data_IF_330867937547
#
_entry.id   IF_330867937547
#
_cell.length_a   1.000
_cell.length_b   1.000
_cell.length_c   1.000
_cell.angle_alpha   90.00
_cell.angle_beta   90.00
_cell.angle_gamma   90.00
#
_symmetry.space_group_name_H-M   'P 1'
#
loop_
_entity.id
_entity.type
_entity.pdbx_description
1 polymer ?
#
# COMPACT_ATOMS: atom_id res chain seq x y z
N UNK A 1 -9.45 -9.44 9.02
CA UNK A 1 -8.38 -10.22 8.22
C UNK A 1 -7.45 -9.60 7.38
N UNK A 2 -7.77 -9.04 6.77
CA UNK A 2 -6.58 -8.01 6.20
C UNK A 2 -5.59 -6.91 7.18
N UNK A 3 -6.16 -6.95 8.18
CA UNK A 3 -5.44 -6.01 9.62
C UNK A 3 -4.58 -7.18 10.47
N UNK A 4 -5.23 -7.98 10.88
CA UNK A 4 -5.41 -9.01 11.69
C UNK A 4 -3.99 -10.22 11.47
N UNK A 5 -4.63 -10.66 10.14
CA UNK A 5 -3.71 -11.66 9.39
C UNK A 5 -2.20 -11.26 9.53
N UNK A 6 -1.95 -10.15 8.51
CA UNK A 6 -0.60 -9.67 8.82
C UNK A 6 0.55 -9.21 9.58
N UNK A 7 -0.55 -8.64 10.65
CA UNK A 7 -0.24 -8.27 11.87
C UNK A 7 0.62 -9.71 12.68
N UNK A 8 0.06 -10.81 12.66
CA UNK A 8 -0.04 -11.82 13.73
C UNK A 8 1.57 -12.83 12.80
N UNK A 9 1.37 -12.63 11.54
CA UNK A 9 2.55 -13.42 10.39
C UNK A 9 3.67 -12.76 10.58
N UNK A 10 3.72 -11.51 10.66
CA UNK A 10 5.01 -10.79 11.29
C UNK A 10 5.55 -10.72 12.34
N UNK A 11 4.55 -10.83 13.58
CA UNK A 11 5.16 -11.03 14.87
C UNK A 11 5.53 -12.34 14.75
N UNK A 12 4.71 -13.65 14.06
CA UNK A 12 5.34 -14.65 14.18
C UNK A 12 6.90 -15.22 13.37
N UNK A 13 6.81 -14.14 12.05
CA UNK A 13 8.20 -14.41 11.10
C UNK A 13 9.44 -13.73 11.89
N UNK A 14 9.38 -12.63 12.42
CA UNK A 14 9.99 -11.80 13.21
C UNK A 14 10.14 -11.46 14.08
N UNK A 15 9.17 -10.86 14.73
CA UNK A 15 8.96 -10.04 15.60
C UNK A 15 8.75 -10.38 16.75
N UNK A 16 8.60 -11.38 17.08
CA UNK A 16 8.83 -12.43 18.23
C UNK A 16 9.86 -12.15 19.33
N UNK A 17 11.16 -12.14 19.08
CA UNK A 17 12.19 -12.01 19.45
C UNK A 17 12.87 -10.20 19.88
N UNK A 18 12.46 -10.03 19.82
CA UNK A 18 12.11 -8.37 20.24
C UNK A 18 10.88 -8.20 21.40
N UNK A 19 10.33 -9.21 21.90
CA UNK A 19 9.49 -9.18 23.32
C UNK A 19 8.02 -8.20 22.41
N UNK A 20 8.22 -7.11 23.71
CA UNK A 20 6.92 -5.83 24.26
C UNK A 20 7.23 -5.19 22.57
N UNK A 21 8.53 -4.52 22.09
CA UNK A 21 8.51 -4.12 21.11
C UNK A 21 7.78 -4.31 19.61
N UNK A 22 7.84 -5.85 19.44
CA UNK A 22 7.87 -6.61 18.60
C UNK A 22 6.66 -6.47 18.56
N UNK A 23 5.47 -6.89 19.37
CA UNK A 23 4.19 -6.92 19.88
C UNK A 23 3.43 -5.56 19.23
N UNK A 24 4.35 -4.33 19.41
CA UNK A 24 3.58 -3.10 19.55
C UNK A 24 4.00 -3.05 17.80
N UNK A 25 5.00 -3.04 17.20
CA UNK A 25 4.99 -2.93 15.93
C UNK A 25 4.48 -3.64 15.01
N UNK A 26 4.05 -5.01 15.20
CA UNK A 26 3.69 -6.17 14.05
C UNK A 26 2.02 -5.45 14.48
N UNK A 27 2.09 -5.21 15.41
CA UNK A 27 0.48 -4.60 15.78
C UNK A 27 -0.13 -3.16 15.12
N UNK A 28 0.26 -2.88 14.75
CA UNK A 28 0.27 -1.47 14.09
C UNK A 28 -0.75 -1.31 13.12
N UNK A 29 -0.12 -2.68 12.19
CA UNK A 29 -1.01 -2.84 10.87
C UNK A 29 -2.19 -3.06 11.01
N UNK A 30 -2.79 -3.74 12.48
CA UNK A 30 -4.06 -3.82 12.74
C UNK A 30 -5.12 -3.04 13.46
N UNK A 31 -3.73 -1.81 14.19
CA UNK A 31 -4.55 -0.84 15.02
C UNK A 31 -4.78 0.26 13.68
N UNK A 32 -3.86 0.48 12.80
CA UNK A 32 -4.10 1.62 11.51
C UNK A 32 -5.27 0.94 10.82
N UNK A 33 -5.07 0.29 10.25
CA UNK A 33 -6.31 -0.48 9.47
C UNK A 33 -8.01 -0.27 9.94
N UNK A 34 -7.51 -1.18 11.47
CA UNK A 34 -8.94 -0.30 12.19
C UNK A 34 -9.14 0.77 12.10
N UNK A 35 -8.51 1.83 12.57
CA UNK A 35 -8.63 3.22 12.18
C UNK A 35 -9.04 3.94 10.61
N UNK A 36 -8.61 3.44 10.05
CA UNK A 36 -9.02 3.39 8.42
C UNK A 36 -10.48 3.26 8.33
N UNK A 37 -10.82 2.11 8.60
CA UNK A 37 -11.86 1.34 8.54
C UNK A 37 -13.13 2.24 9.28
N UNK A 38 -12.65 2.69 10.46
CA UNK A 38 -13.98 3.71 11.17
C UNK A 38 -13.82 4.64 10.42
N UNK A 39 -13.14 5.75 10.11
CA UNK A 39 -12.73 6.74 9.76
C UNK A 39 -13.54 6.70 8.01
N UNK A 40 -13.35 5.41 7.17
CA UNK A 40 -14.08 5.14 6.03
C UNK A 40 -15.76 5.09 6.64
N UNK A 41 -15.81 4.12 7.74
CA UNK A 41 -17.32 4.36 8.22
C UNK A 41 -18.26 5.78 8.02
N UNK A 42 -17.70 6.77 8.73
CA UNK A 42 -18.00 8.08 9.53
C UNK A 42 -18.47 8.74 7.45
N UNK A 43 -17.39 8.34 6.86
CA UNK A 43 -17.16 9.16 5.50
C UNK A 43 -18.33 8.86 4.31
N UNK A 44 -18.89 7.63 4.79
CA UNK A 44 -19.96 7.05 4.36
C UNK A 44 -21.43 7.44 4.42
N UNK A 45 -21.45 8.34 5.70
CA UNK A 45 -22.91 8.52 6.63
C UNK A 45 -23.25 10.39 5.78
N UNK A 46 -22.49 10.55 4.82
CA UNK A 46 -22.75 11.77 4.06
C UNK A 46 -23.05 11.27 2.68
N UNK A 47 -24.22 11.08 2.58
CA UNK A 47 -24.54 10.08 1.46
C UNK A 47 -24.30 11.12 -0.01
N UNK A 48 -24.19 12.76 0.21
CA UNK A 48 -24.37 13.35 -1.03
C UNK A 48 -22.83 13.92 -1.31
N UNK A 49 -21.72 13.40 -0.81
CA UNK A 49 -20.60 13.48 -1.15
C UNK A 49 -19.90 12.04 -1.61
N UNK A 50 -19.23 12.06 -3.12
CA UNK A 50 -18.67 11.28 -3.28
C UNK A 50 -17.57 10.87 -2.42
N UNK A 51 -17.56 10.16 -1.38
CA UNK A 51 -16.10 9.72 -0.65
C UNK A 51 -15.65 9.33 -1.46
N UNK A 52 -13.64 10.27 -1.68
CA UNK A 52 -13.02 9.97 -2.50
C UNK A 52 -12.29 8.77 -1.74
N UNK A 53 -11.78 7.81 -2.42
CA UNK A 53 -11.09 6.95 -1.28
C UNK A 53 -9.66 7.38 -1.14
N UNK A 54 -9.59 8.07 0.08
CA UNK A 54 -7.99 8.58 0.60
C UNK A 54 -7.12 7.16 1.50
N UNK A 55 -6.16 7.54 1.80
CA UNK A 55 -5.04 6.08 2.35
C UNK A 55 -4.87 5.20 1.32
N UNK A 56 -3.94 4.38 1.87
CA UNK A 56 -3.43 3.09 1.33
C UNK A 56 -4.28 2.01 1.72
N UNK A 57 -4.71 1.62 0.17
CA UNK A 57 -5.97 0.34 0.66
C UNK A 57 -5.72 -1.05 2.10
N UNK A 58 -6.16 -1.30 2.61
CA UNK A 58 -5.79 -2.02 3.62
C UNK A 58 -5.38 -3.78 3.09
N UNK A 59 -6.55 -4.18 1.66
CA UNK A 59 -5.62 -5.43 1.43
C UNK A 59 -4.33 -5.09 0.24
N UNK A 60 -3.83 -4.14 -0.14
CA UNK A 60 -2.92 -3.95 -0.80
C UNK A 60 -1.54 -3.68 0.23
N UNK A 61 -1.90 -3.33 1.33
CA UNK A 61 -0.99 -3.76 2.57
C UNK A 61 -0.88 -4.71 3.03
N UNK A 62 -2.14 -5.69 3.23
CA UNK A 62 -1.92 -7.17 3.60
C UNK A 62 -1.48 -7.92 2.63
N UNK A 63 -1.16 -7.94 1.35
CA UNK A 63 -0.36 -8.72 0.40
C UNK A 63 0.90 -8.19 0.15
N UNK A 64 0.92 -7.22 0.48
CA UNK A 64 2.85 -6.40 0.86
C UNK A 64 3.60 -7.15 1.16
N UNK A 65 3.13 -7.42 2.53
CA UNK A 65 3.42 -7.88 3.91
C UNK A 65 3.54 -9.53 3.75
N UNK A 66 2.39 -10.06 3.42
CA UNK A 66 2.42 -11.63 2.67
C UNK A 66 3.52 -12.05 1.74
N UNK A 67 3.64 -10.93 0.75
CA UNK A 67 4.68 -11.44 -0.02
C UNK A 67 6.07 -11.18 0.38
N UNK A 68 6.32 -10.25 1.02
CA UNK A 68 7.34 -10.07 1.66
C UNK A 68 7.58 -11.73 2.78
N UNK A 69 7.19 -11.67 3.57
CA UNK A 69 7.01 -13.15 4.23
C UNK A 69 7.46 -14.41 3.37
N UNK A 70 6.31 -14.54 2.61
CA UNK A 70 6.37 -15.66 1.46
C UNK A 70 7.84 -16.06 0.96
N UNK A 71 7.91 -14.71 0.66
CA UNK A 71 9.32 -14.80 -0.34
C UNK A 71 10.75 -14.75 0.06
N UNK A 72 10.42 -14.27 1.35
CA UNK A 72 11.90 -13.74 2.32
C UNK A 72 12.69 -15.24 2.91
N UNK A 73 11.24 -15.68 3.86
CA UNK A 73 10.85 -16.92 5.40
C UNK A 73 11.81 -17.88 4.46
N UNK A 74 12.85 -17.80 4.71
CA UNK A 74 13.68 -19.39 4.78
C UNK A 74 14.44 -19.78 6.28
N UNK A 75 14.40 -21.39 6.39
CA UNK A 75 14.91 -22.00 6.89
C UNK A 75 14.51 -21.49 9.20
N UNK A 76 13.39 -20.85 9.05
CA UNK A 76 13.02 -20.08 9.84
C UNK A 76 13.27 -18.68 10.11
N UNK A 77 14.34 -18.22 9.53
CA UNK A 77 14.44 -17.17 9.65
C UNK A 77 14.41 -16.09 8.48
N UNK A 78 14.05 -14.80 8.08
CA UNK A 78 13.73 -13.86 7.33
C UNK A 78 15.41 -13.63 7.04
N UNK A 79 15.73 -13.74 5.63
CA UNK A 79 16.69 -13.48 4.71
C UNK A 79 17.66 -11.97 5.04
N UNK A 80 18.75 -11.94 5.35
CA UNK A 80 19.33 -10.36 5.50
C UNK A 80 19.83 -10.26 3.90
N UNK A 81 19.66 -8.94 3.41
CA UNK A 81 18.94 -7.57 4.35
C UNK A 81 17.43 -7.37 4.85
N UNK A 82 17.14 -8.61 4.14
CA UNK A 82 15.51 -8.08 4.45
C UNK A 82 14.75 -7.50 5.73
N UNK A 83 15.33 -8.64 6.43
CA UNK A 83 15.10 -7.96 8.00
C UNK A 83 14.69 -6.89 8.41
N UNK A 84 16.23 -5.97 8.34
CA UNK A 84 16.38 -4.71 8.39
C UNK A 84 14.60 -3.60 7.76
N UNK A 85 14.07 -4.29 6.64
CA UNK A 85 13.39 -3.34 5.66
C UNK A 85 11.94 -3.75 6.70
N UNK A 86 11.52 -4.67 7.49
CA UNK A 86 10.33 -5.35 7.35
C UNK A 86 9.76 -3.77 8.87
N UNK A 87 10.53 -3.63 9.92
CA UNK A 87 9.96 -2.31 10.26
C UNK A 87 9.56 -1.35 10.32
N UNK A 88 10.71 -0.91 9.20
CA UNK A 88 10.70 0.62 8.41
C UNK A 88 9.48 0.26 7.26
N UNK A 89 9.18 -0.51 7.13
CA UNK A 89 8.07 -0.82 6.21
C UNK A 89 6.77 -0.98 6.91
N UNK A 90 6.59 -1.86 7.93
CA UNK A 90 5.39 -1.61 8.97
C UNK A 90 5.04 -0.14 9.47
N UNK A 91 5.87 0.34 9.83
CA UNK A 91 5.47 1.94 9.80
C UNK A 91 5.28 2.61 9.15
N UNK A 92 5.41 2.62 7.91
CA UNK A 92 5.51 3.04 6.49
C UNK A 92 3.96 3.00 6.08
N UNK A 93 3.09 1.85 6.27
CA UNK A 93 2.43 0.87 5.99
C UNK A 93 1.41 1.57 6.34
N UNK A 94 1.36 1.59 7.64
CA UNK A 94 0.41 2.02 8.60
C UNK A 94 0.15 3.07 8.53
N UNK A 95 1.41 4.03 8.78
CA UNK A 95 0.92 5.60 8.39
C UNK A 95 0.24 5.87 6.99
N UNK A 96 0.28 4.97 5.72
CA UNK A 96 0.11 5.06 4.29
C UNK A 96 -1.38 5.04 4.62
N UNK A 97 -1.97 3.58 5.35
CA UNK A 97 -3.22 3.41 5.51
C UNK A 97 -4.34 4.80 6.08
N UNK A 98 -3.67 5.41 6.90
CA UNK A 98 -4.65 6.49 7.63
C UNK A 98 -4.26 7.74 7.02
N UNK A 99 -2.96 8.32 5.72
CA UNK A 99 -2.78 9.45 5.20
C UNK A 99 -3.91 9.73 4.41
N UNK A 100 -3.72 11.11 4.06
CA UNK A 100 -4.38 11.69 3.40
C UNK A 100 -4.59 11.29 1.94
N UNK A 101 -3.65 10.49 1.15
CA UNK A 101 -2.84 10.07 0.21
C UNK A 101 -3.84 9.70 -1.20
N UNK A 102 -4.65 10.21 -1.98
CA UNK A 102 -5.71 9.64 -2.55
C UNK A 102 -4.87 8.61 -3.80
N UNK A 103 -5.29 7.44 -3.60
CA UNK A 103 -4.63 6.27 -4.54
C UNK A 103 -5.66 5.91 -5.37
N UNK A 104 -5.57 6.30 -6.73
CA UNK A 104 -6.49 6.50 -7.92
C UNK A 104 -6.97 4.36 -8.00
N UNK A 105 -8.11 4.68 -8.56
CA UNK A 105 -8.78 3.08 -8.88
C UNK A 105 -8.24 2.78 -10.16
N UNK A 106 -7.94 1.16 -10.20
CA UNK A 106 -7.33 0.92 -11.37
C UNK A 106 -7.87 1.37 -12.94
N UNK A 107 -7.52 1.86 -13.73
CA UNK A 107 -7.98 2.41 -14.97
C UNK A 107 -8.88 1.27 -15.57
N UNK A 108 -10.15 1.82 -15.68
CA UNK A 108 -11.46 1.50 -16.45
C UNK A 108 -11.46 0.79 -17.83
N UNK A 109 -11.46 -0.56 -17.08
CA UNK A 109 -10.75 -1.26 -19.14
C UNK A 109 -12.11 -1.30 -19.78
N UNK A 110 -13.44 -0.67 -19.52
CA UNK A 110 -14.57 -0.70 -20.06
C UNK A 110 -14.46 0.18 -21.63
N UNK A 111 -13.62 0.79 -21.89
CA UNK A 111 -13.35 1.41 -23.04
C UNK A 111 -12.23 1.21 -23.85
N UNK A 112 -11.54 0.06 -23.81
CA UNK A 112 -10.75 -0.35 -24.60
C UNK A 112 -11.05 -1.29 -25.91
N UNK A 113 -10.07 -1.09 -26.92
CA UNK A 113 -10.40 -1.99 -28.36
C UNK A 113 -9.65 -3.34 -27.79
N UNK A 114 -10.54 -4.26 -28.39
CA UNK A 114 -9.96 -5.90 -28.17
C UNK A 114 -8.68 -6.41 -28.93
N UNK A 115 -7.57 -5.66 -28.87
CA UNK A 115 -6.75 -5.72 -29.08
C UNK A 115 -5.33 -5.01 -28.29
N UNK A 116 -6.47 -4.49 -27.60
CA UNK A 116 -5.92 -3.37 -26.27
C UNK A 116 -5.77 -4.81 -24.87
N UNK A 117 -7.17 -5.12 -24.81
CA UNK A 117 -7.54 -6.04 -23.68
C UNK A 117 -6.82 -7.63 -23.97
N UNK A 118 -6.30 -7.74 -25.23
CA UNK A 118 -5.37 -8.92 -25.29
C UNK A 118 -4.11 -8.69 -24.64
N UNK A 119 -3.27 -7.53 -24.98
CA UNK A 119 -2.03 -7.15 -24.86
C UNK A 119 -2.39 -6.97 -23.46
N UNK A 120 -3.59 -6.60 -22.34
CA UNK A 120 -3.55 -6.88 -21.30
C UNK A 120 -3.53 -8.37 -20.28
N UNK A 121 -4.13 -8.94 -21.18
CA UNK A 121 -4.30 -10.62 -20.71
C UNK A 121 -2.77 -11.01 -20.62
N UNK A 122 -2.30 -10.43 -21.88
CA UNK A 122 -0.46 -11.57 -22.35
C UNK A 122 0.09 -10.96 -21.28
N UNK A 123 0.36 -9.85 -21.12
CA UNK A 123 1.27 -8.63 -19.60
C UNK A 123 0.47 -9.92 -18.16
N UNK A 124 -0.55 -10.10 -18.22
CA UNK A 124 -1.16 -10.67 -16.72
C UNK A 124 -0.62 -11.76 -16.72
N UNK A 125 -0.93 -12.77 -17.93
CA UNK A 125 -0.45 -13.91 -17.87
C UNK A 125 1.02 -14.45 -17.81
N UNK A 126 1.99 -12.85 -18.57
CA UNK A 126 3.74 -13.12 -17.98
C UNK A 126 3.64 -13.08 -16.67
N UNK A 127 3.13 -11.61 -16.07
CA UNK A 127 3.47 -11.20 -14.54
C UNK A 127 3.46 -12.89 -13.60
N UNK A 128 1.74 -13.37 -13.87
CA UNK A 128 2.02 -14.66 -13.05
C UNK A 128 2.63 -15.34 -13.55
N UNK A 129 3.33 -15.83 -14.48
CA UNK A 129 4.24 -16.81 -14.62
C UNK A 129 5.50 -16.16 -14.11
N UNK A 130 5.87 -15.34 -14.35
CA UNK A 130 7.52 -14.80 -13.26
C UNK A 130 7.33 -14.93 -12.10
N UNK A 131 5.98 -14.27 -11.43
CA UNK A 131 5.52 -14.02 -9.60
C UNK A 131 5.82 -15.87 -9.33
N UNK A 132 5.41 -16.94 -10.17
CA UNK A 132 5.64 -18.12 -10.15
C UNK A 132 6.85 -18.69 -10.15
N UNK A 133 7.73 -18.25 -10.72
CA UNK A 133 8.72 -18.33 -11.07
C UNK A 133 10.11 -18.04 -10.07
N UNK A 134 9.55 -16.79 -9.25
CA UNK A 134 10.22 -16.08 -8.21
C UNK A 134 10.00 -16.04 -7.05
N UNK A 135 9.28 -17.65 -6.71
CA UNK A 135 8.86 -17.55 -5.24
C UNK A 135 8.05 -16.25 -4.63
N UNK A 136 7.05 -15.59 -5.48
CA UNK A 136 6.59 -14.23 -5.24
C UNK A 136 7.09 -13.15 -4.79
N UNK A 137 9.02 -12.84 -4.94
CA UNK A 137 9.45 -12.23 -5.16
C UNK A 137 9.51 -10.89 -5.45
N UNK A 138 9.51 -11.27 -6.73
CA UNK A 138 8.98 -9.92 -8.08
C UNK A 138 7.55 -9.52 -7.88
N UNK A 139 6.58 -10.30 -7.42
CA UNK A 139 5.32 -10.01 -7.00
C UNK A 139 5.59 -9.10 -5.72
N UNK A 140 6.46 -9.13 -4.56
CA UNK A 140 6.77 -8.05 -3.88
C UNK A 140 6.92 -6.65 -4.37
N UNK A 141 8.25 -6.63 -5.10
CA UNK A 141 8.76 -5.68 -5.69
C UNK A 141 7.47 -4.94 -6.40
N UNK A 142 6.76 -5.04 -7.14
CA UNK A 142 5.53 -4.67 -8.24
C UNK A 142 4.91 -4.03 -6.82
N UNK A 143 4.42 -4.82 -6.23
CA UNK A 143 3.04 -3.82 -4.64
C UNK A 143 4.10 -2.85 -4.12
N UNK A 144 5.47 -2.61 -4.06
CA UNK A 144 6.37 -1.95 -3.53
C UNK A 144 6.32 -0.68 -4.43
N UNK A 145 6.47 -1.06 -5.48
CA UNK A 145 6.32 0.13 -6.62
C UNK A 145 5.09 0.76 -6.61
N UNK A 146 4.30 -0.41 -6.35
CA UNK A 146 2.93 0.36 -6.51
C UNK A 146 2.52 1.79 -5.49
N UNK A 147 3.37 1.23 -4.37
CA UNK A 147 2.76 2.15 -3.19
C UNK A 147 4.04 3.34 -3.53
N UNK A 148 5.45 2.89 -3.28
CA UNK A 148 6.33 3.70 -3.51
C UNK A 148 5.94 5.56 -4.99
N UNK A 149 5.73 4.92 -5.97
CA UNK A 149 4.67 5.42 -6.94
C UNK A 149 3.47 6.52 -6.56
N UNK A 150 3.00 5.67 -5.98
CA UNK A 150 1.59 6.51 -5.01
C UNK A 150 1.99 7.89 -4.26
N UNK A 151 3.21 7.35 -3.52
CA UNK A 151 3.31 8.29 -2.81
C UNK A 151 4.13 9.60 -3.43
N UNK A 152 4.69 9.65 -3.95
CA UNK A 152 5.97 10.57 -5.48
C UNK A 152 4.44 10.87 -5.90
N UNK A 153 3.68 10.54 -6.46
CA UNK A 153 2.62 10.67 -6.93
C UNK A 153 1.68 11.72 -6.33
N UNK A 154 1.57 12.11 -5.02
CA UNK A 154 0.65 12.50 -4.25
C UNK A 154 1.68 13.94 -3.41
N UNK A 155 2.86 13.82 -3.62
CA UNK A 155 3.81 14.70 -3.37
C UNK A 155 3.72 15.93 -4.46
N UNK A 156 3.93 15.14 -5.58
CA UNK A 156 3.88 15.79 -6.83
C UNK A 156 2.56 16.62 -6.52
N UNK A 157 1.54 16.11 -7.00
CA UNK A 157 0.44 16.92 -6.62
C UNK A 157 0.00 17.91 -5.79
N UNK A 158 0.51 17.23 -4.58
CA UNK A 158 0.36 18.65 -3.41
C UNK A 158 1.58 19.95 -3.68
N UNK A 159 2.71 19.88 -4.24
CA UNK A 159 3.52 20.75 -4.68
C UNK A 159 3.12 21.58 -5.82
N UNK A 160 2.37 21.11 -6.83
CA UNK A 160 1.84 21.70 -7.77
C UNK A 160 1.34 22.55 -7.30
N UNK A 161 -0.18 22.22 -6.45
CA UNK A 161 -1.72 22.98 -5.82
C UNK A 161 -0.72 23.95 -4.96
N UNK A 162 -0.23 23.93 -4.17
CA UNK A 162 0.62 25.04 -3.33
C UNK A 162 0.86 25.87 -4.30
N UNK A 163 1.77 25.50 -5.17
CA UNK A 163 2.47 26.42 -6.44
C UNK A 163 1.36 27.40 -7.11
N UNK A 164 -0.05 26.64 -7.65
CA UNK A 164 -0.96 27.63 -8.24
C UNK A 164 -1.61 28.32 -7.20
N UNK A 165 -1.66 28.25 -6.07
CA UNK A 165 -2.30 28.81 -4.81
C UNK A 165 -1.84 30.09 -4.74
N UNK A 166 -0.47 30.25 -4.77
CA UNK A 166 0.55 31.22 -4.79
C UNK A 166 0.40 32.32 -5.45
N UNK A 167 0.68 31.43 -6.58
CA UNK A 167 0.82 32.54 -7.84
C UNK A 167 -1.58 33.09 -8.28
N UNK A 168 -2.06 32.28 -7.79
CA UNK A 168 -3.72 33.36 -7.66
C UNK A 168 -3.89 34.18 -6.65
N UNK A 169 -2.76 34.16 -5.46
CA UNK A 169 -2.83 34.75 -4.61
C UNK A 169 -2.22 36.29 -4.52
N UNK A 170 -0.74 36.06 -5.27
CA UNK A 170 -0.24 37.26 -5.91
C UNK A 170 -0.85 38.13 -7.00
N UNK A 171 -2.03 37.45 -7.97
CA UNK A 171 -2.39 38.01 -8.74
C UNK A 171 -3.74 38.91 -7.87
N UNK A 172 -4.52 38.45 -7.21
CA UNK A 172 -5.29 39.40 -6.03
C UNK A 172 -4.81 40.52 -5.63
N UNK A 173 -3.03 40.38 -5.46
CA UNK A 173 -2.94 41.56 -4.53
C UNK A 173 -2.10 42.40 -5.31
N UNK A 174 -1.92 42.47 -6.63
CA UNK A 174 -1.90 43.71 -7.88
C UNK A 174 -2.88 44.10 -8.34
#
# INVERSE_FOLDING_TARGET
SFGAAPSFLIYKAFAFQFGVVGVLLSSMLLIFGALRLARFNISIQDINTKADFTGLPIPLSAITISLLIFSFYKDGKIIEPINYLIFPLVILLSILMVSKIRYNALPKLKEKTVKQKLIYIMFLLISIFLIILSEGAIAFFIFLAIILFGIVRAIYNKIFDTKNKIHELKIREN
#
